data_IF_511031085007
#
_entry.id   IF_511031085007
#
_cell.length_a   1.000
_cell.length_b   1.000
_cell.length_c   1.000
_cell.angle_alpha   90.00
_cell.angle_beta   90.00
_cell.angle_gamma   90.00
#
_symmetry.space_group_name_H-M   'P 1'
#
loop_
_entity.id
_entity.type
_entity.pdbx_description
1 polymer ?
#
# COMPACT_ATOMS: atom_id res chain seq x y z
N UNK A 1 12.49 19.84 0.02
CA UNK A 1 13.05 18.67 1.18
C UNK A 1 12.29 17.50 0.73
N UNK A 2 12.47 15.96 0.15
CA UNK A 2 11.52 15.09 -0.17
C UNK A 2 10.90 14.82 1.51
N UNK A 3 9.57 14.15 2.01
CA UNK A 3 9.09 14.73 3.11
C UNK A 3 8.86 12.78 3.24
N UNK A 4 8.88 11.97 2.08
CA UNK A 4 8.93 10.41 2.32
C UNK A 4 8.75 10.19 0.79
N UNK A 5 9.13 8.43 1.07
CA UNK A 5 8.89 7.53 -0.57
C UNK A 5 7.97 6.71 -0.04
N UNK A 6 6.73 6.91 -1.10
CA UNK A 6 5.84 5.93 -0.66
C UNK A 6 5.19 5.21 -2.13
N UNK A 7 5.41 4.28 -1.89
CA UNK A 7 5.10 2.74 -2.76
C UNK A 7 3.18 2.42 -2.57
N UNK A 8 3.19 1.94 -3.82
CA UNK A 8 1.56 1.59 -4.42
C UNK A 8 1.81 0.85 -5.12
N UNK A 9 0.74 -0.71 -4.59
CA UNK A 9 0.64 -0.97 -5.51
C UNK A 9 -0.97 -1.80 -5.35
N UNK A 10 -1.26 -1.68 -6.67
CA UNK A 10 -3.03 -2.16 -7.39
C UNK A 10 -2.45 -2.58 -8.18
N UNK A 11 -3.68 -3.50 -8.96
CA UNK A 11 -3.76 -3.87 -10.08
C UNK A 11 -4.31 -3.42 -10.95
N UNK A 12 -5.21 -2.44 -10.60
CA UNK A 12 -6.04 -1.47 -11.13
C UNK A 12 -5.25 0.23 -11.31
N UNK A 13 -5.07 0.54 -12.89
CA UNK A 13 -3.94 1.44 -13.26
C UNK A 13 -4.96 2.46 -12.92
N UNK A 14 -6.06 3.17 -12.68
CA UNK A 14 -6.86 3.87 -12.38
C UNK A 14 -6.62 4.62 -11.11
N UNK A 15 -6.32 3.75 -10.01
CA UNK A 15 -6.21 3.85 -8.38
C UNK A 15 -4.60 4.10 -8.51
N UNK A 16 -3.82 3.53 -9.39
CA UNK A 16 -2.41 3.73 -8.97
C UNK A 16 -2.07 5.52 -9.87
N UNK A 17 -2.91 5.55 -10.81
CA UNK A 17 -3.05 7.09 -11.45
C UNK A 17 -3.36 8.26 -10.42
N UNK A 18 -4.67 7.62 -9.36
CA UNK A 18 -5.13 8.84 -8.95
C UNK A 18 -4.06 9.35 -8.12
N UNK A 19 -3.47 7.85 -6.94
CA UNK A 19 -2.63 7.94 -5.80
C UNK A 19 -1.65 8.31 -6.23
N UNK A 20 -0.60 8.74 -7.13
CA UNK A 20 0.51 8.72 -7.59
C UNK A 20 0.06 10.40 -7.82
N UNK A 21 -0.65 10.96 -8.58
CA UNK A 21 -1.26 12.08 -8.77
C UNK A 21 -1.35 12.93 -7.16
N UNK A 22 -2.13 12.18 -6.26
CA UNK A 22 -2.50 12.78 -4.48
C UNK A 22 -1.28 12.79 -4.20
N UNK A 23 -0.12 12.01 -4.51
CA UNK A 23 0.42 11.87 -2.91
C UNK A 23 1.70 12.62 -3.72
N UNK A 24 1.95 12.64 -5.20
CA UNK A 24 2.70 13.71 -5.68
C UNK A 24 2.27 15.80 -5.07
N UNK A 25 1.55 15.54 -5.18
CA UNK A 25 1.02 16.94 -5.28
C UNK A 25 1.29 17.04 -3.65
N UNK A 26 1.23 16.31 -2.79
CA UNK A 26 1.61 16.58 -1.61
C UNK A 26 2.60 16.93 -0.81
N UNK A 27 3.88 16.38 -1.90
CA UNK A 27 4.90 16.77 -1.72
C UNK A 27 5.73 15.26 -1.28
N UNK A 28 4.90 14.30 -1.67
CA UNK A 28 6.06 13.00 -1.52
C UNK A 28 6.20 12.56 -2.94
N UNK A 29 7.36 11.62 -2.81
CA UNK A 29 7.69 10.78 -3.86
C UNK A 29 7.14 9.50 -4.07
N UNK A 30 5.85 8.78 -4.83
CA UNK A 30 5.47 7.81 -5.13
C UNK A 30 5.35 6.96 -6.14
N UNK A 31 6.27 5.76 -6.01
CA UNK A 31 6.50 4.68 -6.86
C UNK A 31 5.04 3.71 -6.97
N UNK A 32 4.71 3.18 -8.18
CA UNK A 32 3.73 2.51 -8.39
C UNK A 32 3.99 0.80 -8.45
N UNK A 33 3.06 0.25 -8.62
CA UNK A 33 3.68 -1.54 -8.56
C UNK A 33 2.24 -2.05 -9.04
N UNK A 34 2.14 -3.11 -10.21
CA UNK A 34 1.19 -3.87 -10.45
C UNK A 34 0.99 -4.57 -9.64
N UNK A 35 1.98 -5.59 -8.98
CA UNK A 35 1.58 -6.53 -8.54
C UNK A 35 2.66 -6.74 -7.22
N UNK A 36 2.42 -7.73 -6.52
CA UNK A 36 3.30 -8.22 -4.86
C UNK A 36 4.64 -8.55 -5.37
N UNK A 37 4.50 -9.45 -6.19
CA UNK A 37 6.21 -10.20 -6.98
C UNK A 37 7.14 -8.80 -7.10
N UNK A 38 6.77 -7.70 -7.79
CA UNK A 38 7.10 -6.67 -8.24
C UNK A 38 7.86 -5.65 -6.99
N UNK A 39 6.62 -5.81 -5.96
CA UNK A 39 7.10 -4.87 -5.12
C UNK A 39 8.38 -5.64 -4.14
N UNK A 40 7.82 -6.87 -4.18
CA UNK A 40 9.22 -7.89 -3.28
C UNK A 40 10.69 -7.57 -4.04
N UNK A 41 10.50 -7.77 -5.12
CA UNK A 41 11.90 -7.29 -5.74
C UNK A 41 12.68 -6.26 -6.01
N UNK A 42 11.71 -5.11 -5.58
CA UNK A 42 11.94 -4.03 -5.35
C UNK A 42 12.80 -3.76 -4.01
N UNK A 43 12.26 -4.33 -2.65
CA UNK A 43 12.14 -4.21 -1.60
C UNK A 43 13.91 -4.91 -1.33
N UNK A 44 14.55 -5.70 -2.55
CA UNK A 44 15.77 -6.45 -2.47
C UNK A 44 16.35 -4.85 -2.57
N UNK A 45 16.73 -4.24 -3.05
CA UNK A 45 17.48 -2.93 -3.48
C UNK A 45 16.99 -1.49 -2.87
N UNK A 46 15.92 -1.26 -1.94
CA UNK A 46 15.06 -0.30 -1.47
C UNK A 46 14.17 -0.10 -0.79
N UNK A 47 13.64 0.42 0.22
CA UNK A 47 12.96 0.67 1.48
C UNK A 47 11.69 1.90 1.53
N UNK A 48 10.81 1.66 0.77
CA UNK A 48 10.35 3.07 1.40
C UNK A 48 9.59 3.14 2.38
N UNK A 49 9.03 4.21 2.65
CA UNK A 49 8.80 4.90 4.16
C UNK A 49 7.58 4.46 4.10
N UNK A 50 6.77 3.89 3.28
CA UNK A 50 5.58 3.23 3.57
C UNK A 50 4.55 2.28 2.68
N UNK A 51 3.98 1.40 2.64
CA UNK A 51 3.67 0.80 1.24
C UNK A 51 1.73 0.73 1.50
N UNK A 52 1.28 0.95 0.58
CA UNK A 52 -0.14 1.03 0.03
C UNK A 52 -0.34 0.05 -0.17
N UNK A 53 -1.07 -0.70 0.07
CA UNK A 53 -1.43 -2.52 -0.97
C UNK A 53 -2.80 -2.66 -0.77
N UNK A 54 -3.55 -2.75 -2.35
CA UNK A 54 -4.23 -3.59 -2.59
C UNK A 54 -4.87 -4.70 -2.17
N UNK A 55 -6.01 -4.97 -1.44
CA UNK A 55 -5.91 -6.41 -1.06
C UNK A 55 -5.97 -7.39 -1.95
N UNK A 56 -6.96 -7.30 -2.52
CA UNK A 56 -7.31 -8.03 -3.90
C UNK A 56 -6.52 -8.04 -5.49
N UNK A 57 -5.82 -8.76 -5.51
CA UNK A 57 -4.42 -8.65 -6.25
C UNK A 57 -4.62 -10.25 -6.80
N UNK A 58 -4.50 -10.29 -8.44
CA UNK A 58 -3.97 -11.67 -9.31
C UNK A 58 -2.71 -11.90 -8.91
N UNK A 59 -2.51 -13.38 -8.13
CA UNK A 59 -1.45 -14.05 -8.29
C UNK A 59 -1.25 -13.96 -6.50
N UNK A 60 -0.57 -13.27 -5.99
CA UNK A 60 0.06 -12.86 -4.38
C UNK A 60 -1.29 -11.72 -4.18
N UNK A 61 -2.01 -11.67 -3.18
CA UNK A 61 -2.50 -11.00 -2.82
C UNK A 61 -2.26 -9.62 -1.63
N UNK A 62 -2.90 -9.30 -1.09
CA UNK A 62 -2.10 -8.04 -0.21
C UNK A 62 -2.23 -8.64 0.93
N UNK A 63 -2.92 -9.68 1.30
CA UNK A 63 -2.14 -9.77 2.75
C UNK A 63 -1.27 -10.77 3.00
N UNK A 64 -0.43 -12.16 1.63
CA UNK A 64 0.12 -12.79 1.98
C UNK A 64 1.32 -11.49 1.25
N UNK A 65 1.48 -10.82 0.83
CA UNK A 65 2.44 -9.70 0.72
C UNK A 65 2.93 -8.85 2.07
N UNK A 66 1.53 -8.52 2.69
CA UNK A 66 2.29 -7.99 3.91
C UNK A 66 2.94 -9.25 4.38
N UNK A 67 2.48 -10.61 4.88
CA UNK A 67 2.88 -11.10 5.43
C UNK A 67 4.77 -11.61 4.46
N UNK A 68 4.92 -11.73 3.91
CA UNK A 68 5.92 -11.59 3.73
C UNK A 68 7.24 -10.21 3.61
N UNK A 69 6.08 -9.26 3.69
CA UNK A 69 6.76 -7.59 3.91
C UNK A 69 7.78 -7.68 5.90
N UNK A 70 6.48 -8.35 6.26
CA UNK A 70 6.48 -8.39 7.99
C UNK A 70 7.69 -9.23 8.14
N UNK A 71 8.12 -10.25 7.58
CA UNK A 71 9.19 -10.99 7.87
C UNK A 71 10.48 -10.41 7.61
N UNK A 72 10.47 -9.92 6.46
CA UNK A 72 12.01 -9.28 6.17
C UNK A 72 12.00 -7.95 6.49
N UNK A 73 10.74 -7.13 6.46
CA UNK A 73 11.08 -5.65 6.99
C UNK A 73 9.91 -5.42 8.06
N UNK A 74 10.06 -6.06 9.61
CA UNK A 74 9.14 -5.68 10.27
C UNK A 74 8.54 -3.93 10.77
N UNK A 75 9.61 -3.31 10.02
CA UNK A 75 9.04 -1.95 10.84
C UNK A 75 8.41 -1.26 9.43
N UNK A 76 8.35 -1.62 8.40
CA UNK A 76 7.71 -1.20 7.46
C UNK A 76 6.29 -0.89 7.72
N UNK A 77 5.89 0.18 7.34
CA UNK A 77 4.04 0.62 7.71
C UNK A 77 3.52 0.17 6.74
N UNK A 78 2.70 -0.76 6.77
CA UNK A 78 2.10 -1.20 5.64
C UNK A 78 0.60 -0.49 5.69
N UNK A 79 -0.13 -0.05 4.89
CA UNK A 79 -1.40 0.42 4.83
C UNK A 79 -2.22 -0.78 3.56
N UNK A 80 -3.57 -1.25 3.78
CA UNK A 80 -4.20 -2.08 3.26
C UNK A 80 -5.54 -1.37 2.70
N UNK A 81 -6.05 -1.44 1.21
CA UNK A 81 -6.77 -0.73 0.72
C UNK A 81 -7.60 -1.95 0.26
N UNK A 82 -9.07 -1.69 0.95
CA UNK A 82 -9.97 -3.05 0.85
C UNK A 82 -11.54 -2.18 0.34
N UNK A 83 -12.13 -3.09 -0.12
CA UNK A 83 -13.40 -2.64 -0.55
C UNK A 83 -14.39 -2.88 0.76
N UNK A 84 -14.97 -2.25 1.20
CA UNK A 84 -16.30 -1.90 1.58
C UNK A 84 -16.62 -2.71 2.41
N UNK A 85 -17.15 -3.38 1.82
CA UNK A 85 -17.83 -4.70 1.74
C UNK A 85 -16.57 -6.23 2.72
N UNK A 86 -15.47 -5.83 2.57
CA UNK A 86 -14.22 -6.85 3.04
C UNK A 86 -13.95 -6.45 4.11
N UNK A 87 -14.38 -6.53 5.75
CA UNK A 87 -14.65 -6.29 6.62
C UNK A 87 -13.39 -7.48 6.94
N UNK A 88 -14.01 -8.42 6.86
CA UNK A 88 -12.99 -9.63 7.50
C UNK A 88 -11.89 -9.83 6.81
N UNK A 89 -11.19 -9.48 5.87
CA UNK A 89 -9.68 -8.78 5.15
C UNK A 89 -9.15 -7.77 5.88
N UNK A 90 -9.78 -6.37 6.26
CA UNK A 90 -9.24 -5.94 6.99
C UNK A 90 -8.95 -6.09 8.13
N UNK A 91 -10.01 -7.25 8.72
CA UNK A 91 -9.17 -7.41 10.80
C UNK A 91 -8.53 -8.67 10.27
N UNK A 92 -8.62 -9.63 8.97
CA UNK A 92 -7.04 -10.18 9.19
C UNK A 92 -6.07 -9.65 8.77
N UNK A 93 -5.83 -8.33 8.31
CA UNK A 93 -4.57 -7.28 7.86
C UNK A 93 -4.49 -6.48 9.04
N UNK A 94 -5.00 -6.49 9.95
CA UNK A 94 -4.53 -5.70 11.33
C UNK A 94 -3.93 -7.30 12.51
N UNK A 95 -4.24 -8.28 12.20
CA UNK A 95 -4.00 -9.48 13.11
C UNK A 95 -2.87 -9.76 12.47
N UNK A 96 -2.20 -9.64 11.06
CA UNK A 96 -0.74 -9.51 10.22
C UNK A 96 0.33 -8.44 10.65
N UNK A 97 -0.71 -7.67 11.29
CA UNK A 97 0.58 -6.30 11.40
C UNK A 97 0.54 -5.57 10.44
N UNK A 98 -0.77 -5.37 9.36
CA UNK A 98 -0.95 -4.00 8.78
C UNK A 98 -1.10 -2.63 9.83
N UNK A 99 -0.46 -1.42 9.31
CA UNK A 99 0.06 -0.57 10.54
C UNK A 99 -1.82 0.08 10.49
N UNK A 100 -3.11 0.10 8.91
CA UNK A 100 -3.58 0.83 8.93
C UNK A 100 -4.79 0.19 8.10
N UNK A 101 -6.04 0.57 7.81
CA UNK A 101 -6.43 0.45 5.92
C UNK A 101 -7.40 1.23 5.62
N UNK A 102 -7.22 1.43 4.43
CA UNK A 102 -8.27 2.49 3.69
C UNK A 102 -9.23 1.91 2.87
N UNK A 103 -10.72 1.68 3.29
CA UNK A 103 -11.75 1.28 2.59
C UNK A 103 -11.61 1.73 1.44
N UNK A 104 -12.26 1.01 0.10
CA UNK A 104 -12.48 1.33 -1.20
C UNK A 104 -13.72 1.94 -1.33
N UNK A 105 -14.97 3.12 -1.91
CA UNK A 105 -13.67 4.10 -2.24
C UNK A 105 -13.56 4.97 -1.06
N UNK A 106 -12.28 5.69 -1.50
CA UNK A 106 -11.95 6.70 -0.40
C UNK A 106 -11.60 7.81 -0.92
N UNK A 107 -11.84 8.70 -0.05
CA UNK A 107 -11.05 9.99 -0.75
C UNK A 107 -9.84 10.41 -0.52
N UNK A 108 -9.67 11.33 -1.34
CA UNK A 108 -7.42 11.14 -2.07
C UNK A 108 -6.94 12.12 -0.22
N UNK A 109 -8.10 13.05 0.18
CA UNK A 109 -7.46 13.81 1.46
C UNK A 109 -7.27 12.64 2.61
N UNK A 110 -8.34 11.83 2.46
CA UNK A 110 -7.74 10.22 3.91
C UNK A 110 -6.78 10.18 3.51
N UNK A 111 -6.56 9.12 1.98
CA UNK A 111 -4.97 8.15 1.49
C UNK A 111 -4.07 9.07 2.52
N UNK A 112 -4.24 10.22 1.35
CA UNK A 112 -2.52 11.32 2.07
C UNK A 112 -2.38 11.35 3.47
N UNK A 113 -3.73 11.77 4.25
CA UNK A 113 -3.23 11.94 5.65
C UNK A 113 -2.92 10.61 6.36
N UNK A 114 -3.34 9.45 5.71
CA UNK A 114 -2.79 8.00 6.43
C UNK A 114 -1.55 8.11 6.23
N UNK A 115 -0.61 8.53 4.98
CA UNK A 115 0.52 8.36 4.62
C UNK A 115 1.29 9.27 5.30
N UNK A 116 0.65 10.67 6.14
CA UNK A 116 1.55 11.62 6.64
C UNK A 116 1.58 11.14 7.93
#
# INVERSE_FOLDING_TARGET
MPRGIVWVVDDDSSIRWVLERALAGAGLTCTTFENGAEVLEALASKTPDVLLSDIRMPGMDGLALLKQIKQRHPMLPVIIMTAHSDLDAAVSAYQQGAFDYLPKPFDIDEAVALVE
#
